data_IF_030043737779
#
_entry.id   IF_030043737779
#
_cell.length_a   1.000
_cell.length_b   1.000
_cell.length_c   1.000
_cell.angle_alpha   90.00
_cell.angle_beta   90.00
_cell.angle_gamma   90.00
#
_symmetry.space_group_name_H-M   'P 1'
#
loop_
_entity.id
_entity.type
_entity.pdbx_description
1 polymer ?
#
# COMPACT_ATOMS: atom_id res chain seq x y z
N UNK A 1 11.12 18.14 -35.93
CA UNK A 1 10.46 18.13 -34.93
C UNK A 1 9.50 17.01 -34.40
N UNK A 2 9.84 16.65 -33.47
CA UNK A 2 8.97 15.07 -32.92
C UNK A 2 8.51 15.64 -32.02
N UNK A 3 7.31 15.15 -32.03
CA UNK A 3 5.84 15.52 -31.13
C UNK A 3 6.35 14.61 -29.59
N UNK A 4 6.33 15.27 -28.50
CA UNK A 4 7.32 14.68 -27.43
C UNK A 4 6.89 13.48 -26.76
N UNK A 5 7.89 12.70 -26.15
CA UNK A 5 7.84 11.57 -25.05
C UNK A 5 7.41 13.10 -23.77
N UNK A 6 6.38 13.06 -23.56
CA UNK A 6 5.58 13.09 -22.27
C UNK A 6 6.23 11.90 -21.77
N UNK A 7 7.70 12.11 -20.72
CA UNK A 7 7.96 10.57 -20.18
C UNK A 7 7.28 10.19 -19.21
N UNK A 8 6.75 9.24 -19.92
CA UNK A 8 5.02 8.05 -18.94
C UNK A 8 5.51 7.87 -17.43
N UNK A 9 5.25 8.92 -16.69
CA UNK A 9 4.86 8.54 -15.23
C UNK A 9 4.40 7.07 -14.71
N UNK A 10 5.08 6.83 -14.27
CA UNK A 10 4.61 5.04 -14.09
C UNK A 10 4.01 5.06 -12.80
N UNK A 11 2.49 4.58 -12.60
CA UNK A 11 1.79 4.31 -11.38
C UNK A 11 2.55 3.55 -10.59
N UNK A 12 2.45 3.24 -8.99
CA UNK A 12 2.63 2.52 -7.89
C UNK A 12 1.23 2.30 -7.16
N UNK A 13 0.77 1.42 -7.22
CA UNK A 13 -0.84 1.15 -6.68
C UNK A 13 0.02 0.55 -5.06
N UNK A 14 0.06 1.18 -3.77
CA UNK A 14 -0.01 0.23 -2.69
C UNK A 14 -1.29 -0.06 -2.26
N UNK A 15 -1.84 -0.95 -1.85
CA UNK A 15 -2.57 -1.81 -1.13
C UNK A 15 -2.80 -2.04 0.66
N UNK A 16 -3.42 -1.53 0.76
CA UNK A 16 -3.70 -1.97 2.61
C UNK A 16 -4.30 -3.42 2.56
N UNK A 17 -4.06 -3.94 4.06
CA UNK A 17 -4.55 -5.58 4.27
C UNK A 17 -6.31 -5.23 4.03
N UNK A 18 -7.00 -4.23 4.38
CA UNK A 18 -8.34 -4.41 4.27
C UNK A 18 -8.52 -4.67 3.14
N UNK A 19 -8.49 -3.72 2.24
CA UNK A 19 -8.80 -4.23 0.63
C UNK A 19 -8.28 -5.56 0.44
N UNK A 20 -7.07 -6.44 0.99
CA UNK A 20 -7.31 -7.48 -0.05
C UNK A 20 -8.10 -8.58 0.98
N UNK A 21 -8.40 -8.16 2.13
CA UNK A 21 -9.31 -9.25 3.32
C UNK A 21 -11.09 -8.93 2.35
N UNK A 22 -10.81 -7.83 2.06
CA UNK A 22 -12.66 -7.62 1.34
C UNK A 22 -12.82 -8.39 0.27
N UNK A 23 -11.85 -8.57 -0.94
CA UNK A 23 -11.72 -9.18 -1.96
C UNK A 23 -11.35 -10.75 -1.99
N UNK A 24 -10.81 -11.23 -0.81
CA UNK A 24 -11.15 -12.76 -0.67
C UNK A 24 -9.93 -13.44 -0.57
N UNK A 25 -9.33 -14.69 -0.12
CA UNK A 25 -8.13 -15.80 -0.13
C UNK A 25 -8.16 -16.43 -1.89
N UNK A 26 -7.22 -16.63 -2.59
CA UNK A 26 -7.26 -17.45 -3.39
C UNK A 26 -7.60 -18.91 -3.15
N UNK A 27 -8.03 -19.63 -4.30
CA UNK A 27 -8.62 -19.17 -5.32
C UNK A 27 -9.85 -18.75 -5.71
N UNK A 28 -9.71 -17.61 -5.96
CA UNK A 28 -11.00 -16.72 -5.97
C UNK A 28 -11.34 -15.63 -7.25
N UNK A 29 -12.29 -15.21 -7.51
CA UNK A 29 -12.56 -14.85 -8.79
C UNK A 29 -12.62 -13.23 -8.87
N UNK A 30 -12.12 -12.34 -7.32
CA UNK A 30 -12.20 -10.88 -7.58
C UNK A 30 -11.29 -11.12 -7.24
N UNK A 31 -9.80 -12.29 -7.31
CA UNK A 31 -8.59 -12.03 -7.19
C UNK A 31 -7.91 -12.49 -8.72
N UNK A 32 -9.05 -12.58 -9.66
CA UNK A 32 -8.71 -13.23 -11.13
C UNK A 32 -9.02 -12.06 -12.09
N UNK A 33 -10.00 -10.78 -11.43
CA UNK A 33 -10.19 -9.63 -11.64
C UNK A 33 -9.44 -8.45 -11.29
N UNK A 34 -9.05 -8.80 -10.18
CA UNK A 34 -7.58 -7.91 -9.56
C UNK A 34 -6.24 -8.23 -10.76
N UNK A 35 -6.27 -8.89 -10.76
CA UNK A 35 -5.25 -9.24 -12.25
C UNK A 35 -5.04 -8.94 -13.08
N UNK A 36 -6.36 -9.37 -14.21
CA UNK A 36 -6.60 -8.37 -14.98
C UNK A 36 -6.87 -7.10 -15.18
N UNK A 37 -7.35 -6.69 -14.09
CA UNK A 37 -7.14 -5.02 -14.01
C UNK A 37 -5.81 -4.03 -13.99
N UNK A 38 -4.87 -4.72 -12.97
CA UNK A 38 -3.59 -4.19 -13.11
C UNK A 38 -2.67 -4.31 -13.77
N UNK A 39 -3.00 -5.40 -15.21
CA UNK A 39 -2.38 -5.81 -16.48
C UNK A 39 -3.11 -4.85 -17.31
N UNK A 40 -4.30 -4.71 -17.45
CA UNK A 40 -4.54 -3.90 -18.19
C UNK A 40 -4.10 -2.81 -17.87
N UNK A 41 -3.86 -1.82 -16.94
CA UNK A 41 -3.78 -0.44 -16.07
C UNK A 41 -1.98 -1.01 -16.49
N UNK A 42 -1.37 -2.08 -16.63
CA UNK A 42 0.13 -1.94 -17.23
C UNK A 42 0.65 -1.24 -15.99
N UNK A 43 0.13 -1.68 -14.44
CA UNK A 43 0.84 -1.20 -13.43
C UNK A 43 1.22 -2.69 -12.52
N UNK A 44 1.29 -2.26 -11.00
CA UNK A 44 1.80 -3.04 -10.22
C UNK A 44 1.54 -2.74 -8.94
N UNK A 45 0.99 -3.86 -7.98
CA UNK A 45 0.86 -3.20 -6.48
C UNK A 45 2.25 -3.54 -5.70
N UNK A 46 1.99 -2.62 -4.75
CA UNK A 46 3.36 -2.44 -4.48
C UNK A 46 2.75 -3.11 -2.73
N UNK A 47 3.06 -3.70 -1.67
CA UNK A 47 3.29 -4.05 -0.65
C UNK A 47 3.79 -4.03 0.28
N UNK A 48 4.29 -3.42 1.60
CA UNK A 48 5.06 -3.25 2.95
C UNK A 48 5.17 -4.94 2.98
N UNK A 49 6.40 -5.50 3.72
CA UNK A 49 6.91 -6.59 3.98
C UNK A 49 5.72 -6.91 5.87
N UNK A 50 5.47 -5.95 6.29
CA UNK A 50 4.19 -5.78 7.34
C UNK A 50 2.82 -6.48 6.83
N UNK A 51 2.38 -5.75 5.73
CA UNK A 51 1.39 -5.87 5.73
C UNK A 51 0.94 -7.92 4.86
N UNK A 52 2.20 -8.17 4.18
CA UNK A 52 2.11 -9.09 4.03
C UNK A 52 2.19 -10.42 5.36
N UNK A 53 3.35 -10.35 6.17
CA UNK A 53 3.28 -10.71 7.52
C UNK A 53 1.85 -10.73 8.12
N UNK A 54 1.16 -9.43 8.20
CA UNK A 54 -0.11 -9.87 8.75
C UNK A 54 -1.81 -10.40 8.00
N UNK A 55 -0.95 -11.08 6.39
CA UNK A 55 -2.14 -11.17 5.71
C UNK A 55 -1.54 -12.90 5.59
N UNK A 56 -0.45 -13.28 6.40
CA UNK A 56 -0.19 -14.61 5.92
C UNK A 56 -0.76 -15.15 6.88
N UNK A 57 -1.00 -16.82 6.65
CA UNK A 57 -1.61 -18.07 7.53
C UNK A 57 -0.03 -18.58 8.05
N UNK A 58 0.16 -18.61 9.53
CA UNK A 58 0.98 -19.37 10.18
C UNK A 58 0.73 -20.87 10.43
N UNK A 59 1.38 -21.35 9.67
CA UNK A 59 1.17 -23.51 10.26
C UNK A 59 2.67 -23.89 10.25
N UNK A 60 2.21 -25.23 10.88
CA UNK A 60 3.34 -25.82 10.83
C UNK A 60 4.44 -26.17 9.58
N UNK A 61 3.75 -26.10 8.78
CA UNK A 61 4.33 -26.83 7.63
C UNK A 61 4.90 -25.23 6.71
N UNK A 62 5.15 -24.18 7.48
CA UNK A 62 5.63 -22.90 6.84
C UNK A 62 4.95 -21.81 6.97
N UNK A 63 5.22 -20.45 6.35
CA UNK A 63 4.45 -19.42 6.16
C UNK A 63 3.65 -19.33 4.67
N UNK A 64 2.69 -19.52 4.62
CA UNK A 64 1.63 -18.87 3.08
C UNK A 64 0.77 -17.92 3.53
N UNK A 65 1.08 -17.77 2.61
CA UNK A 65 0.07 -15.94 2.06
C UNK A 65 -1.36 -16.13 0.98
N UNK A 66 -2.34 -17.05 1.85
CA UNK A 66 -3.28 -16.95 0.46
C UNK A 66 -3.72 -15.97 -0.05
N UNK A 67 -3.40 -14.39 0.05
CA UNK A 67 -4.12 -13.04 -0.78
C UNK A 67 -2.80 -12.91 -1.41
N UNK A 68 -1.93 -13.02 -1.12
CA UNK A 68 -0.36 -12.33 -1.92
C UNK A 68 0.31 -13.01 -2.81
N UNK A 69 0.51 -14.33 -2.26
CA UNK A 69 1.46 -15.41 -3.06
C UNK A 69 1.01 -15.60 -4.01
N UNK A 70 0.38 -15.98 -5.01
CA UNK A 70 -0.24 -16.01 -6.34
C UNK A 70 -0.17 -14.92 -6.90
N UNK A 71 -0.20 -13.68 -6.41
CA UNK A 71 0.06 -12.57 -7.31
C UNK A 71 1.58 -12.08 -7.50
N UNK A 72 2.56 -12.43 -6.13
CA UNK A 72 3.87 -12.23 -6.08
C UNK A 72 4.27 -13.44 -7.29
N UNK A 73 4.12 -14.65 -7.55
CA UNK A 73 4.62 -16.00 -8.58
C UNK A 73 4.17 -15.43 -9.47
N UNK A 74 2.85 -14.72 -10.01
CA UNK A 74 2.40 -14.14 -11.11
C UNK A 74 3.38 -12.71 -12.03
N UNK A 75 4.00 -12.43 -11.04
CA UNK A 75 4.72 -11.02 -11.15
C UNK A 75 3.95 -9.67 -10.84
N UNK A 76 2.51 -9.92 -10.54
CA UNK A 76 2.37 -8.12 -10.57
C UNK A 76 1.87 -7.95 -9.05
N UNK A 77 2.23 -8.26 -8.43
CA UNK A 77 2.35 -7.85 -6.66
C UNK A 77 4.11 -7.94 -6.67
N UNK A 78 4.68 -6.56 -5.73
CA UNK A 78 5.70 -6.08 -5.26
C UNK A 78 5.66 -6.48 -3.63
N UNK A 79 6.48 -7.28 -2.99
CA UNK A 79 6.29 -6.87 -1.28
C UNK A 79 7.50 -6.37 -1.32
N UNK A 80 8.02 -5.39 -0.01
CA UNK A 80 8.82 -4.57 -0.29
C UNK A 80 9.45 -4.70 1.29
N UNK A 81 10.59 -4.96 1.61
CA UNK A 81 11.07 -4.65 2.96
C UNK A 81 11.61 -3.47 3.56
N UNK A 82 10.78 -2.63 3.87
CA UNK A 82 11.43 -0.84 4.84
C UNK A 82 12.30 -1.38 5.59
N UNK A 83 13.02 -0.18 6.04
CA UNK A 83 14.12 -0.23 7.56
C UNK A 83 13.07 -0.59 8.45
N UNK A 84 13.78 -0.88 9.17
CA UNK A 84 12.86 -1.38 10.56
C UNK A 84 13.54 -0.68 11.55
N UNK A 85 12.05 0.11 11.95
CA UNK A 85 12.40 1.48 12.91
C UNK A 85 12.56 0.76 14.22
N UNK A 86 13.15 -0.59 14.53
CA UNK A 86 13.09 -0.96 16.00
C UNK A 86 14.35 -1.48 15.79
N UNK A 87 15.07 -2.04 14.41
CA UNK A 87 16.00 -2.45 15.06
C UNK A 87 17.50 -1.49 15.29
N UNK A 88 18.23 -1.65 16.39
CA UNK A 88 19.02 -1.25 17.43
C UNK A 88 20.30 -1.21 16.61
N UNK A 89 20.40 -1.37 15.15
CA UNK A 89 21.40 -0.93 14.73
C UNK A 89 21.81 0.30 14.71
N UNK A 90 23.23 0.74 14.58
CA UNK A 90 23.66 2.17 14.99
C UNK A 90 24.08 2.76 12.98
N UNK A 91 23.44 1.64 12.52
CA UNK A 91 23.01 1.61 10.80
C UNK A 91 21.59 2.70 10.74
N UNK A 92 20.70 2.59 11.31
CA UNK A 92 19.42 2.71 10.96
C UNK A 92 19.53 4.19 10.52
N UNK A 93 19.14 3.90 9.30
CA UNK A 93 19.44 5.22 7.85
C UNK A 93 18.68 6.08 8.42
N UNK A 94 18.66 6.86 9.19
CA UNK A 94 18.27 8.37 9.86
C UNK A 94 17.67 8.65 8.07
N UNK A 95 16.75 8.55 7.26
CA UNK A 95 16.52 8.86 5.95
C UNK A 95 15.20 9.23 5.97
N UNK A 96 14.34 9.93 4.62
CA UNK A 96 13.00 10.25 3.95
C UNK A 96 12.00 9.18 4.36
N UNK A 97 12.06 7.66 4.34
CA UNK A 97 12.21 6.67 4.48
C UNK A 97 11.27 6.27 6.08
N UNK A 98 12.24 6.65 6.86
CA UNK A 98 12.27 6.44 7.92
C UNK A 98 11.49 7.38 8.80
N UNK A 99 11.65 8.69 8.27
CA UNK A 99 11.14 9.96 8.93
C UNK A 99 9.47 9.45 8.49
N UNK A 100 9.17 9.47 7.47
CA UNK A 100 7.91 9.30 6.93
C UNK A 100 7.03 8.16 7.60
N UNK A 101 7.60 7.08 8.47
CA UNK A 101 7.33 6.19 9.32
C UNK A 101 6.39 6.52 10.54
N UNK A 102 8.07 7.48 11.02
CA UNK A 102 7.58 8.08 12.33
C UNK A 102 6.49 8.91 12.31
N UNK A 103 6.43 10.11 11.38
CA UNK A 103 5.58 10.87 11.42
C UNK A 103 3.76 10.43 11.03
N UNK A 104 4.17 9.47 10.58
CA UNK A 104 3.14 8.44 10.18
C UNK A 104 2.33 7.56 11.43
N UNK A 105 3.34 7.36 12.22
CA UNK A 105 3.09 6.54 13.16
C UNK A 105 2.28 7.89 14.78
N UNK A 106 3.24 8.96 14.58
CA UNK A 106 2.98 10.21 15.47
C UNK A 106 1.41 10.90 14.93
N UNK A 107 1.29 10.85 13.58
CA UNK A 107 -0.09 11.48 13.39
C UNK A 107 -1.15 10.40 13.39
N UNK A 108 -1.45 8.98 13.29
CA UNK A 108 -2.43 8.20 13.90
C UNK A 108 -2.44 7.89 15.27
N UNK A 109 -1.52 7.89 15.63
CA UNK A 109 -1.50 8.26 17.22
C UNK A 109 -2.48 9.13 17.48
N UNK A 110 -1.75 9.86 17.40
CA UNK A 110 -2.57 11.66 18.22
C UNK A 110 -4.43 11.51 17.75
N UNK A 111 -4.64 11.00 16.18
CA UNK A 111 -6.19 10.64 15.86
C UNK A 111 -6.69 9.77 16.43
N UNK A 112 -5.79 8.81 16.73
CA UNK A 112 -6.21 7.52 16.86
C UNK A 112 -7.29 7.73 18.16
N UNK A 113 -8.78 7.03 18.08
CA UNK A 113 -9.41 6.88 19.71
C UNK A 113 -8.72 5.66 20.22
N UNK A 114 -8.13 4.64 19.56
CA UNK A 114 -7.81 3.49 20.76
C UNK A 114 -6.14 3.46 19.82
N UNK A 115 -4.58 4.21 20.58
CA UNK A 115 -3.48 4.46 19.71
C UNK A 115 -3.02 2.55 19.60
N UNK A 116 -3.05 2.08 18.63
CA UNK A 116 -2.67 0.51 19.23
C UNK A 116 -1.95 0.09 17.83
N UNK A 117 -1.10 -1.29 18.03
CA UNK A 117 -0.60 -2.24 17.17
C UNK A 117 -0.23 -2.00 15.80
N UNK A 118 -2.01 -1.76 15.22
CA UNK A 118 -2.12 -1.77 14.12
C UNK A 118 -1.69 -0.25 13.15
N UNK A 119 -1.66 0.70 13.72
CA UNK A 119 -1.28 2.18 13.47
C UNK A 119 0.10 2.02 12.97
N UNK A 120 1.13 1.13 13.17
CA UNK A 120 2.32 0.82 12.74
C UNK A 120 2.30 0.58 11.40
N UNK A 121 1.42 -0.60 10.94
CA UNK A 121 1.59 -1.44 9.72
C UNK A 121 1.09 -0.11 9.05
N UNK A 122 -0.11 0.47 9.09
CA UNK A 122 -0.74 1.50 8.70
C UNK A 122 0.60 2.51 8.16
N UNK A 123 1.24 3.24 9.12
CA UNK A 123 2.62 3.69 8.68
C UNK A 123 3.27 3.18 8.15
N UNK A 124 3.76 1.62 7.50
CA UNK A 124 4.39 1.36 6.58
C UNK A 124 3.86 1.77 5.34
N UNK A 125 2.29 2.14 5.20
CA UNK A 125 2.57 2.33 4.01
C UNK A 125 2.45 3.34 3.54
N UNK A 126 2.67 4.31 4.15
CA UNK A 126 2.79 6.10 4.05
C UNK A 126 4.17 5.98 3.70
N UNK A 127 5.51 5.28 4.49
CA UNK A 127 6.75 5.08 4.62
C UNK A 127 6.92 4.66 3.01
N UNK A 128 6.54 3.56 2.67
CA UNK A 128 6.65 2.72 1.29
C UNK A 128 6.67 3.56 0.01
N UNK A 129 5.35 4.65 0.35
CA UNK A 129 4.98 5.95 -0.81
C UNK A 129 6.51 6.40 -0.84
N UNK A 130 7.17 7.04 -0.32
CA UNK A 130 8.23 8.01 0.35
C UNK A 130 9.56 6.86 -0.17
N UNK A 131 9.21 5.41 0.46
CA UNK A 131 10.60 5.11 -0.53
C UNK A 131 10.77 5.07 -1.69
N UNK A 132 9.58 4.88 -1.87
CA UNK A 132 9.12 4.37 -3.99
C UNK A 132 10.17 5.44 -4.29
N UNK A 133 9.31 6.94 -4.11
CA UNK A 133 9.79 7.94 -4.48
C UNK A 133 11.14 8.12 -4.53
N UNK A 134 11.69 7.98 -3.30
CA UNK A 134 13.49 8.18 -3.31
C UNK A 134 14.49 7.20 -4.59
N UNK A 135 13.69 6.02 -4.95
CA UNK A 135 14.44 5.03 -6.19
C UNK A 135 13.42 5.77 -7.29
N UNK A 136 12.65 6.71 -7.43
CA UNK A 136 11.91 6.93 -8.47
C UNK A 136 11.09 8.30 -8.70
N UNK A 137 11.68 9.41 -8.63
CA UNK A 137 10.82 10.62 -8.40
C UNK A 137 10.05 10.81 -10.04
N UNK A 138 9.84 10.29 -10.56
CA UNK A 138 8.82 10.03 -11.74
C UNK A 138 7.72 9.25 -11.97
N UNK A 139 7.34 9.17 -10.70
CA UNK A 139 6.28 8.31 -10.34
C UNK A 139 4.72 8.71 -10.01
N UNK A 140 3.93 8.23 -10.26
CA UNK A 140 2.89 8.54 -9.36
C UNK A 140 2.49 6.91 -8.12
N UNK A 141 2.17 7.88 -6.97
CA UNK A 141 2.05 6.70 -6.05
C UNK A 141 0.28 6.84 -5.58
N UNK A 142 -0.52 5.78 -5.91
CA UNK A 142 -1.31 5.36 -6.00
C UNK A 142 -2.00 4.82 -4.38
N UNK A 143 -2.46 5.53 -2.52
CA UNK A 143 -2.85 4.25 -2.00
C UNK A 143 -4.30 3.80 -2.22
N UNK A 144 -4.89 2.41 -1.56
CA UNK A 144 -5.60 2.03 -1.48
C UNK A 144 -6.10 1.70 -0.24
N UNK A 145 -7.22 1.88 0.48
CA UNK A 145 -7.42 1.86 1.78
C UNK A 145 -8.89 2.28 2.49
N UNK A 146 -9.49 1.30 3.19
CA UNK A 146 -10.98 1.84 3.52
C UNK A 146 -10.78 2.33 4.86
N UNK A 147 -9.15 2.74 5.51
CA UNK A 147 -9.30 3.62 6.84
C UNK A 147 -8.93 5.01 6.48
N UNK A 148 -10.19 5.94 6.89
CA UNK A 148 -10.13 7.00 6.55
C UNK A 148 -9.02 8.16 7.45
N UNK A 149 -8.12 7.73 8.02
CA UNK A 149 -7.07 8.34 9.11
C UNK A 149 -5.79 7.57 8.39
N UNK A 150 -5.65 6.54 7.72
CA UNK A 150 -4.66 6.07 7.30
C UNK A 150 -4.79 7.06 5.43
N UNK A 151 -6.11 7.06 5.00
CA UNK A 151 -6.23 7.76 3.90
C UNK A 151 -5.61 9.09 3.61
N UNK A 152 -5.93 9.71 4.86
CA UNK A 152 -5.22 11.34 5.29
C UNK A 152 -3.69 11.22 5.30
N UNK A 153 -3.57 10.39 6.01
CA UNK A 153 -1.71 10.30 6.03
C UNK A 153 -0.81 10.67 5.39
N UNK A 154 -1.36 9.35 4.42
CA UNK A 154 -1.11 9.07 2.79
C UNK A 154 -0.93 10.20 1.78
N UNK A 155 -2.13 11.40 1.90
CA UNK A 155 -2.53 11.84 1.30
C UNK A 155 -1.45 13.92 1.69
N UNK A 156 -0.99 13.68 3.49
CA UNK A 156 -0.39 14.93 3.36
C UNK A 156 0.96 14.74 4.04
N UNK A 157 0.89 13.31 4.05
CA UNK A 157 2.56 13.44 4.93
C UNK A 157 3.86 13.26 3.67
N UNK A 158 3.76 12.54 2.62
CA UNK A 158 4.45 12.34 1.53
C UNK A 158 5.05 13.93 0.70
N UNK A 159 3.87 14.84 0.83
CA UNK A 159 4.18 16.37 0.15
C UNK A 159 4.90 17.02 1.17
N UNK A 160 5.09 16.78 2.57
CA UNK A 160 6.38 16.96 3.39
C UNK A 160 7.34 16.70 3.33
N UNK A 161 8.25 16.20 2.68
CA UNK A 161 9.01 15.23 1.58
C UNK A 161 9.27 15.82 0.64
N UNK A 162 8.29 16.81 0.24
CA UNK A 162 8.82 17.38 -1.44
C UNK A 162 7.90 16.55 -2.71
N UNK A 163 7.25 15.13 -2.00
CA UNK A 163 6.71 14.25 -3.13
C UNK A 163 5.12 14.74 -3.14
N UNK A 164 4.78 15.35 -4.31
CA UNK A 164 3.21 15.37 -4.86
C UNK A 164 2.31 14.55 -5.72
N UNK A 165 2.82 13.93 -6.32
CA UNK A 165 2.27 13.07 -7.12
C UNK A 165 1.47 11.75 -6.61
N UNK A 166 0.83 12.53 -5.66
CA UNK A 166 0.49 11.41 -4.60
C UNK A 166 -1.11 11.26 -4.31
N UNK A 167 -1.91 9.97 -4.48
CA UNK A 167 -2.99 10.27 -4.42
C UNK A 167 -3.41 9.39 -3.69
N UNK A 168 -4.47 9.46 -2.57
CA UNK A 168 -4.87 8.53 -1.39
C UNK A 168 -6.70 8.43 -2.28
N UNK A 169 -6.99 7.06 -2.23
CA UNK A 169 -8.00 6.41 -2.15
C UNK A 169 -8.69 6.09 -1.31
N UNK A 170 -9.76 6.56 -0.57
CA UNK A 170 -10.92 5.65 0.42
C UNK A 170 -11.65 5.43 -0.12
N UNK A 171 -12.11 4.03 0.46
CA UNK A 171 -13.17 3.16 0.14
C UNK A 171 -14.21 3.21 1.00
N UNK A 172 -14.89 3.93 1.43
CA UNK A 172 -16.24 3.73 2.16
C UNK A 172 -16.50 2.63 2.60
N UNK A 173 -16.13 1.75 3.84
CA UNK A 173 -17.03 0.90 4.14
C UNK A 173 -18.96 1.53 3.89
N UNK A 174 -19.31 0.08 3.43
CA UNK A 174 -20.93 0.39 3.34
C UNK A 174 -21.39 0.37 5.13
N UNK A 175 -22.68 1.16 4.85
CA UNK A 175 -23.14 1.63 6.70
C UNK A 175 -23.95 0.51 6.64
N UNK A 176 -24.52 -0.22 5.44
CA UNK A 176 -25.26 -1.49 5.71
C UNK A 176 -25.61 -2.26 4.86
N UNK A 177 -25.03 -3.28 5.63
CA UNK A 177 -24.62 -5.02 4.33
C UNK A 177 -23.16 -5.25 4.53
N UNK A 178 -22.73 -6.87 5.02
CA UNK A 178 -21.36 -7.40 5.16
C UNK A 178 -20.82 -7.50 3.43
N UNK A 179 -21.49 -7.37 2.43
CA UNK A 179 -21.74 -7.91 1.35
C UNK A 179 -21.10 -7.21 0.11
N UNK A 180 -21.05 -5.91 0.28
CA UNK A 180 -20.19 -4.76 -0.58
C UNK A 180 -19.13 -3.61 -0.10
N UNK A 181 -18.25 -4.39 0.55
CA UNK A 181 -17.06 -3.67 0.85
C UNK A 181 -16.23 -3.99 0.05
N UNK A 182 -15.08 -2.81 -0.49
CA UNK A 182 -14.76 -2.80 -2.02
C UNK A 182 -14.80 -3.86 -2.94
N UNK A 183 -15.27 -3.51 -3.97
CA UNK A 183 -15.02 -4.65 -4.75
C UNK A 183 -14.08 -4.19 -6.07
N UNK A 184 -13.50 -4.94 -6.91
CA UNK A 184 -12.54 -4.47 -8.10
C UNK A 184 -13.21 -3.47 -8.94
N UNK A 185 -14.15 -3.55 -9.64
CA UNK A 185 -14.75 -2.14 -9.72
C UNK A 185 -14.74 -0.62 -9.46
N UNK A 186 -14.58 -0.67 -7.51
CA UNK A 186 -14.38 0.67 -7.16
C UNK A 186 -12.72 0.77 -7.11
N UNK A 187 -11.94 0.28 -7.28
CA UNK A 187 -10.45 0.26 -7.17
C UNK A 187 -10.75 1.26 -8.41
N UNK A 188 -9.41 2.22 -8.62
CA UNK A 188 -8.79 3.04 -9.63
C UNK A 188 -7.15 2.98 -9.36
N UNK A 189 -7.26 2.93 -10.76
CA UNK A 189 -5.84 2.27 -10.96
C UNK A 189 -4.77 3.68 -12.04
N UNK A 190 -5.33 4.39 -12.80
CA UNK A 190 -4.16 5.34 -13.65
C UNK A 190 -5.06 6.57 -13.39
N UNK A 191 -5.92 7.41 -12.42
CA UNK A 191 -6.38 8.68 -12.47
C UNK A 191 -6.36 9.04 -11.06
#
# INVERSE_FOLDING_TARGET
MSAGEHGRVYTANIVDTVVFRSLGKHPNSHLDRLKDAVKQAQTEIWVPELIYEELADHGTDGTTNPYLDHGIDDGWIRVVSLPDPESDSADAESGPTMEAWQEANHFLNQHSKYPTTNNRRDGTIVALGVHLFERNKRIRVITHTADELLAKACAIIPPEFGYHEVVSRYYHPPATAKEQFPTIASLSWDQ
#
